data_IF_736194107105
#
_entry.id   IF_736194107105
#
_cell.length_a   1.000
_cell.length_b   1.000
_cell.length_c   1.000
_cell.angle_alpha   90.00
_cell.angle_beta   90.00
_cell.angle_gamma   90.00
#
_symmetry.space_group_name_H-M   'P 1'
#
loop_
_entity.id
_entity.type
_entity.pdbx_description
1 polymer ?
#
# COMPACT_ATOMS: atom_id res chain seq x y z
N UNK A 1 25.12 13.68 -25.46
CA UNK A 1 24.47 13.16 -24.25
C UNK A 1 24.21 11.73 -24.41
N UNK A 2 25.03 11.30 -23.45
CA UNK A 2 25.38 9.80 -23.47
C UNK A 2 23.88 9.08 -23.00
N UNK A 3 22.91 8.01 -23.53
CA UNK A 3 22.00 7.31 -23.31
C UNK A 3 22.23 6.47 -21.82
N UNK A 4 23.65 6.27 -21.84
CA UNK A 4 23.71 5.17 -20.79
C UNK A 4 23.53 5.51 -19.36
N UNK A 5 23.74 7.02 -19.02
CA UNK A 5 23.96 8.04 -18.20
C UNK A 5 22.60 8.23 -17.11
N UNK A 6 21.18 8.07 -17.67
CA UNK A 6 20.14 8.46 -17.36
C UNK A 6 19.68 7.59 -16.07
N UNK A 7 20.10 5.92 -15.79
CA UNK A 7 19.86 5.28 -14.79
C UNK A 7 21.38 4.83 -14.29
N UNK A 8 21.95 6.06 -13.69
CA UNK A 8 23.29 5.34 -12.70
C UNK A 8 23.20 4.12 -11.44
N UNK A 9 24.27 3.24 -11.76
CA UNK A 9 24.24 1.90 -11.01
C UNK A 9 23.94 2.14 -9.98
N UNK A 10 23.09 1.91 -8.86
CA UNK A 10 22.77 2.12 -7.26
C UNK A 10 23.93 1.63 -6.26
N UNK A 11 24.68 2.35 -5.55
CA UNK A 11 25.89 1.67 -5.23
C UNK A 11 24.56 1.39 -3.70
N UNK A 12 23.96 0.35 -3.17
CA UNK A 12 23.51 -0.18 -2.43
C UNK A 12 24.06 -0.97 -1.54
N UNK A 13 24.09 -0.83 -0.03
CA UNK A 13 24.79 -2.11 1.23
C UNK A 13 24.16 -3.32 1.03
N UNK A 14 24.64 -4.50 1.05
CA UNK A 14 23.79 -5.83 0.89
C UNK A 14 22.62 -5.61 1.58
N UNK A 15 22.50 -5.30 3.09
CA UNK A 15 21.32 -4.59 3.44
C UNK A 15 20.33 -3.96 3.29
N UNK A 16 20.59 -3.11 2.54
CA UNK A 16 19.19 -2.06 1.53
C UNK A 16 19.34 -3.09 0.53
N UNK A 17 19.83 -3.77 -0.21
CA UNK A 17 19.37 -4.29 -1.45
C UNK A 17 18.35 -5.98 -0.96
N UNK A 18 18.82 -6.10 -0.40
CA UNK A 18 17.79 -7.07 0.83
C UNK A 18 16.26 -6.84 1.01
N UNK A 19 16.57 -5.47 1.97
CA UNK A 19 15.13 -4.56 2.43
C UNK A 19 14.60 -4.16 0.76
N UNK A 20 15.12 -4.04 -0.08
CA UNK A 20 14.57 -3.10 -1.33
C UNK A 20 14.26 -4.44 -2.16
N UNK A 21 14.65 -5.75 -2.03
CA UNK A 21 13.87 -7.03 -2.58
C UNK A 21 12.71 -7.37 -1.80
N UNK A 22 12.69 -7.16 -0.74
CA UNK A 22 11.78 -7.28 0.42
C UNK A 22 10.50 -6.85 -0.10
N UNK A 23 10.21 -5.73 -0.21
CA UNK A 23 9.74 -4.68 -0.31
C UNK A 23 9.08 -4.66 -1.77
N UNK A 24 9.65 -5.47 -3.00
CA UNK A 24 9.12 -5.84 -4.33
C UNK A 24 8.35 -7.42 -4.15
N UNK A 25 9.05 -8.15 -3.14
CA UNK A 25 8.45 -9.33 -3.32
C UNK A 25 6.78 -9.46 -2.41
N UNK A 26 6.96 -8.28 -1.30
CA UNK A 26 5.63 -7.75 -0.80
C UNK A 26 4.93 -7.07 -1.21
N UNK A 27 5.11 -6.25 -2.31
CA UNK A 27 4.23 -5.14 -2.40
C UNK A 27 2.92 -5.30 -3.11
N UNK A 28 2.69 -6.50 -3.78
CA UNK A 28 0.73 -7.39 -3.75
C UNK A 28 0.39 -7.29 -2.39
N UNK A 29 0.56 -7.36 -1.38
CA UNK A 29 -0.12 -7.72 -0.19
C UNK A 29 -0.01 -6.37 0.53
N UNK A 30 0.89 -5.37 0.33
CA UNK A 30 1.19 -4.32 0.72
C UNK A 30 0.06 -3.31 0.27
N UNK A 31 -0.02 -3.29 -0.89
CA UNK A 31 -0.67 -2.89 -1.79
C UNK A 31 -2.35 -2.92 -1.29
N UNK A 32 -2.39 -4.11 -1.16
CA UNK A 32 -4.09 -4.42 -1.07
C UNK A 32 -4.48 -3.99 0.47
N UNK A 33 -3.34 -4.57 1.49
CA UNK A 33 -4.16 -4.30 2.97
C UNK A 33 -4.14 -2.33 3.25
N UNK A 34 -3.34 -1.83 2.22
CA UNK A 34 -3.41 -0.31 2.33
C UNK A 34 -4.74 0.02 1.65
N UNK A 35 -5.08 -0.15 0.38
CA UNK A 35 -6.58 0.03 0.12
C UNK A 35 -7.73 -0.16 0.84
N UNK A 36 -7.26 -1.54 1.68
CA UNK A 36 -8.31 -2.58 2.77
C UNK A 36 -8.72 -0.74 3.86
N UNK A 37 -7.68 -0.95 4.21
CA UNK A 37 -7.57 0.30 5.24
C UNK A 37 -8.21 1.34 4.91
N UNK A 38 -7.99 2.39 3.56
CA UNK A 38 -8.36 3.58 2.91
C UNK A 38 -9.80 3.50 2.70
N UNK A 39 -10.55 2.26 2.22
CA UNK A 39 -11.26 1.45 1.98
C UNK A 39 -12.43 1.31 3.17
N UNK A 40 -12.01 0.91 3.83
CA UNK A 40 -12.99 0.79 5.07
C UNK A 40 -12.91 2.35 5.84
N UNK A 41 -12.80 3.41 5.74
CA UNK A 41 -12.67 4.34 6.56
C UNK A 41 -11.38 4.68 8.01
N UNK A 42 -10.44 3.28 7.50
CA UNK A 42 -9.46 3.37 8.90
C UNK A 42 -8.77 5.02 8.65
N UNK A 43 -7.72 4.78 7.30
CA UNK A 43 -7.03 6.18 7.52
C UNK A 43 -7.77 7.34 7.49
N UNK A 44 -8.44 7.62 7.15
CA UNK A 44 -9.97 8.79 7.35
C UNK A 44 -9.69 9.00 8.81
N UNK A 45 -10.02 7.69 9.87
CA UNK A 45 -10.03 8.08 11.59
C UNK A 45 -8.59 8.66 11.84
N UNK A 46 -7.71 7.81 11.44
CA UNK A 46 -6.38 8.19 11.65
C UNK A 46 -5.99 9.53 11.42
N UNK A 47 -6.59 10.14 10.82
CA UNK A 47 -6.43 11.47 9.67
C UNK A 47 -7.49 12.45 10.56
N UNK A 48 -8.44 11.95 11.39
CA UNK A 48 -9.46 12.91 11.88
C UNK A 48 -8.54 13.12 13.54
N UNK A 49 -7.78 12.01 13.68
CA UNK A 49 -7.69 12.08 15.27
C UNK A 49 -6.28 12.96 15.17
N UNK A 50 -5.67 13.08 14.12
CA UNK A 50 -4.56 14.08 13.84
C UNK A 50 -3.62 13.61 14.75
N UNK A 51 -2.77 14.46 15.64
CA UNK A 51 -1.55 13.92 16.26
C UNK A 51 -1.72 13.37 17.60
N UNK A 52 -3.12 13.34 18.06
CA UNK A 52 -4.04 12.22 19.46
C UNK A 52 -3.56 10.98 19.42
N UNK A 53 -3.52 10.41 18.22
CA UNK A 53 -3.87 9.03 18.10
C UNK A 53 -4.77 8.46 18.32
N UNK A 54 -5.08 7.17 17.69
CA UNK A 54 -6.22 6.47 18.35
C UNK A 54 -5.58 4.86 18.50
N UNK A 55 -6.69 3.87 19.84
CA UNK A 55 -6.36 3.17 19.77
C UNK A 55 -6.60 1.99 18.61
N UNK A 56 -6.01 0.25 18.51
CA UNK A 56 -6.82 -0.26 17.89
C UNK A 56 -8.02 -1.13 18.19
N UNK A 57 -8.42 -0.97 19.05
CA UNK A 57 -9.94 -1.16 20.03
C UNK A 57 -10.92 -0.06 19.84
N UNK A 58 -10.47 1.10 19.67
CA UNK A 58 -11.33 2.43 19.37
C UNK A 58 -11.98 2.48 17.47
N UNK A 59 -10.30 1.65 16.47
CA UNK A 59 -10.78 1.41 15.37
C UNK A 59 -11.77 0.52 15.06
N UNK A 60 -11.44 -0.54 16.28
CA UNK A 60 -12.41 -2.11 15.96
C UNK A 60 -14.03 -1.89 16.04
N UNK A 61 -14.04 -1.15 17.25
CA UNK A 61 -15.45 -0.64 17.77
C UNK A 61 -15.92 0.03 16.63
N UNK A 62 -15.47 1.49 16.07
CA UNK A 62 -15.85 2.73 15.00
C UNK A 62 -16.34 2.01 13.97
N UNK A 63 -15.65 0.68 13.31
CA UNK A 63 -15.61 0.22 12.08
C UNK A 63 -16.53 -1.13 12.13
N UNK A 64 -17.49 -1.87 13.39
CA UNK A 64 -17.64 -2.81 13.21
C UNK A 64 -16.83 -4.32 12.43
N UNK A 65 -15.31 -4.15 13.00
CA UNK A 65 -14.32 -4.92 12.34
C UNK A 65 -13.55 -5.31 13.50
N UNK A 66 -12.98 -6.99 13.36
CA UNK A 66 -12.79 -7.62 14.70
C UNK A 66 -11.21 -6.67 14.72
N UNK A 67 -10.62 -7.15 16.14
CA UNK A 67 -9.38 -6.20 16.66
C UNK A 67 -8.35 -6.71 15.71
N UNK A 68 -8.42 -8.22 15.60
CA UNK A 68 -7.50 -9.08 14.93
C UNK A 68 -7.20 -9.00 13.07
N UNK A 69 -8.47 -7.97 13.02
CA UNK A 69 -8.41 -7.48 11.66
C UNK A 69 -7.38 -6.06 11.74
N UNK A 70 -8.01 -5.25 12.63
CA UNK A 70 -7.27 -3.97 12.51
C UNK A 70 -6.15 -3.87 12.72
N UNK A 71 -5.81 -4.75 14.08
CA UNK A 71 -4.14 -5.21 14.13
C UNK A 71 -3.55 -5.94 12.89
N UNK A 72 -3.84 -6.37 12.19
CA UNK A 72 -3.71 -7.46 10.93
C UNK A 72 -3.12 -5.64 9.77
N UNK A 73 -4.28 -4.86 9.95
CA UNK A 73 -4.14 -4.15 9.08
C UNK A 73 -3.09 -2.79 9.35
N UNK A 74 -2.87 -2.67 10.64
CA UNK A 74 -2.64 -1.75 11.35
C UNK A 74 -0.80 -1.90 11.40
N UNK A 75 -0.74 -3.52 11.47
CA UNK A 75 0.93 -3.83 11.55
C UNK A 75 1.48 -3.77 9.83
N UNK A 76 0.63 -3.94 8.84
CA UNK A 76 0.51 -3.86 7.13
C UNK A 76 0.96 -2.40 7.65
N UNK A 77 0.29 -1.55 7.77
CA UNK A 77 0.33 0.11 7.58
C UNK A 77 1.78 0.77 8.26
N UNK A 78 2.42 0.25 9.74
CA UNK A 78 3.79 0.23 10.30
C UNK A 78 4.81 -0.15 9.20
N UNK A 79 4.82 -1.48 8.44
CA UNK A 79 5.29 -2.12 8.31
C UNK A 79 6.08 -1.66 6.78
N UNK A 80 4.94 -0.66 6.40
CA UNK A 80 5.11 0.35 5.46
C UNK A 80 5.53 1.94 5.49
N UNK A 81 5.34 2.20 6.71
CA UNK A 81 5.40 3.83 6.64
C UNK A 81 3.66 4.60 6.59
N UNK A 82 2.69 3.75 6.72
CA UNK A 82 1.65 4.75 6.07
C UNK A 82 1.31 5.11 7.60
N UNK A 83 1.41 3.86 8.25
CA UNK A 83 1.12 4.54 9.92
C UNK A 83 1.55 4.86 10.90
N UNK A 84 1.76 5.76 11.84
CA UNK A 84 3.03 5.55 12.50
C UNK A 84 2.55 5.10 13.91
N UNK A 85 3.84 4.78 14.97
CA UNK A 85 3.05 4.65 16.51
C UNK A 85 3.17 5.41 17.42
N UNK A 86 2.37 6.17 18.31
CA UNK A 86 3.26 7.08 19.51
C UNK A 86 3.97 5.82 20.38
N UNK A 87 5.52 6.28 21.02
CA UNK A 87 5.52 5.62 21.68
C UNK A 87 5.33 5.88 23.14
N UNK A 88 5.01 7.06 23.61
CA UNK A 88 4.64 7.28 24.77
C UNK A 88 3.14 6.49 25.27
N UNK A 89 2.27 6.08 24.79
CA UNK A 89 1.33 5.18 24.79
C UNK A 89 0.26 4.23 23.57
N UNK A 90 1.40 4.19 22.77
CA UNK A 90 1.13 3.26 21.90
C UNK A 90 0.35 3.36 20.82
N UNK A 91 -0.44 4.78 20.91
CA UNK A 91 -1.46 5.45 19.59
C UNK A 91 -0.77 5.25 18.23
N UNK A 92 -1.88 4.85 17.38
CA UNK A 92 -1.89 4.98 15.81
C UNK A 92 -2.03 6.64 15.66
N UNK A 93 -0.89 6.83 14.62
CA UNK A 93 -1.37 7.76 14.05
C UNK A 93 -1.35 7.70 12.16
N UNK A 94 -1.83 8.23 11.41
CA UNK A 94 -1.79 8.85 10.17
C UNK A 94 -0.06 9.27 9.83
N UNK A 95 0.78 8.84 9.13
CA UNK A 95 2.06 9.22 8.74
C UNK A 95 1.67 10.04 7.33
N UNK A 96 2.89 11.01 6.98
CA UNK A 96 2.68 11.51 5.84
C UNK A 96 2.35 11.09 4.84
N UNK A 97 2.99 9.57 4.45
CA UNK A 97 2.68 8.99 3.73
C UNK A 97 1.06 8.61 3.15
N UNK A 98 0.73 8.33 4.31
CA UNK A 98 -0.66 7.65 4.54
C UNK A 98 -1.96 8.98 3.90
N UNK A 99 -1.19 10.19 4.74
CA UNK A 99 -2.08 11.54 4.51
C UNK A 99 -1.86 11.64 3.04
N UNK A 100 -0.84 11.48 2.29
CA UNK A 100 -0.76 11.26 0.51
C UNK A 100 -1.80 10.52 0.06
N UNK A 101 -2.01 9.14 0.51
CA UNK A 101 -2.63 8.08 -0.04
C UNK A 101 -4.41 8.40 0.14
N UNK A 102 -4.57 9.35 1.07
CA UNK A 102 -5.56 9.77 1.41
C UNK A 102 -6.24 11.02 0.39
N UNK A 103 -5.17 11.89 0.69
CA UNK A 103 -5.88 13.38 0.62
C UNK A 103 -5.50 13.98 -1.35
N UNK A 104 -4.02 12.86 -1.89
CA UNK A 104 -3.74 13.05 -3.35
C UNK A 104 -4.34 12.86 -4.27
N UNK A 105 -5.00 13.61 -4.86
CA UNK A 105 -5.97 13.10 -6.03
C UNK A 105 -5.73 12.16 -7.11
N UNK A 106 -3.99 12.41 -7.25
CA UNK A 106 -3.55 11.40 -8.37
C UNK A 106 -3.46 9.86 -8.03
N UNK A 107 -2.65 10.15 -6.69
CA UNK A 107 -2.58 9.00 -6.03
C UNK A 107 -3.38 8.36 -5.93
N UNK A 108 -4.73 8.70 -5.34
CA UNK A 108 -5.75 7.97 -5.53
C UNK A 108 -6.58 7.22 -6.60
N UNK A 109 -6.41 8.28 -7.89
CA UNK A 109 -6.89 7.86 -9.24
C UNK A 109 -5.82 6.55 -9.75
N UNK A 110 -4.33 6.30 -9.05
CA UNK A 110 -3.62 5.26 -9.02
C UNK A 110 -3.86 4.25 -9.01
N UNK A 111 -3.93 4.43 -7.56
CA UNK A 111 -4.61 3.17 -6.69
C UNK A 111 -6.08 2.44 -7.20
N UNK A 112 -7.15 3.39 -7.25
CA UNK A 112 -8.44 2.84 -7.99
C UNK A 112 -7.81 2.22 -9.61
N UNK A 113 -7.35 2.79 -10.18
CA UNK A 113 -7.00 1.99 -11.27
C UNK A 113 -5.99 0.81 -11.53
N UNK A 114 -4.79 0.75 -10.49
CA UNK A 114 -4.53 -1.03 -10.22
C UNK A 114 -5.25 -1.67 -9.88
N UNK A 115 -6.10 -1.29 -8.62
CA UNK A 115 -7.33 -2.22 -8.19
C UNK A 115 -8.04 -2.84 -9.06
N UNK A 116 -8.83 -1.85 -9.72
CA UNK A 116 -9.98 -2.00 -10.66
C UNK A 116 -9.53 -2.60 -12.23
N UNK A 117 -8.49 -1.89 -12.44
CA UNK A 117 -8.23 -2.37 -13.53
C UNK A 117 -7.42 -3.48 -14.08
N UNK A 118 -6.02 -2.64 -13.32
CA UNK A 118 -4.88 -4.13 -13.49
C UNK A 118 -4.62 -5.04 -13.01
N UNK A 119 -5.31 -5.10 -11.53
CA UNK A 119 -4.84 -5.85 -10.37
C UNK A 119 -4.82 -7.74 -11.12
N UNK A 120 -6.14 -8.08 -11.23
CA UNK A 120 -5.91 -9.29 -11.92
C UNK A 120 -5.95 -9.48 -13.35
N UNK A 121 -5.58 -8.74 -13.99
CA UNK A 121 -5.06 -8.62 -15.68
C UNK A 121 -3.51 -8.98 -15.12
N UNK A 122 -3.33 -8.25 -14.47
CA UNK A 122 -1.14 -8.73 -14.41
C UNK A 122 -0.69 -9.85 -13.79
N UNK A 123 -2.06 -10.80 -13.16
CA UNK A 123 -1.31 -11.88 -13.45
C UNK A 123 -1.40 -12.90 -14.36
N UNK A 124 -1.56 -12.39 -15.57
CA UNK A 124 -1.31 -12.43 -17.23
C UNK A 124 -0.26 -11.99 -17.63
N UNK A 125 0.14 -11.36 -16.99
CA UNK A 125 1.94 -10.48 -17.74
C UNK A 125 2.66 -11.49 -18.28
N UNK A 126 3.14 -12.88 -17.81
CA UNK A 126 4.26 -13.50 -18.72
C UNK A 126 3.98 -13.76 -20.05
N UNK A 127 2.20 -14.21 -19.73
CA UNK A 127 1.48 -14.86 -21.36
C UNK A 127 1.72 -14.00 -22.08
N UNK A 128 1.25 -12.45 -21.74
CA UNK A 128 1.23 -11.45 -22.19
C UNK A 128 2.41 -10.89 -23.22
N UNK A 129 3.75 -10.95 -22.44
CA UNK A 129 4.67 -10.94 -23.06
C UNK A 129 5.55 -11.99 -23.71
N UNK A 130 4.65 -13.20 -23.73
CA UNK A 130 5.44 -14.41 -24.72
C UNK A 130 4.58 -14.16 -25.33
N UNK A 131 3.43 -13.78 -26.11
CA UNK A 131 2.39 -13.82 -26.80
C UNK A 131 2.27 -12.48 -27.84
N UNK A 132 2.84 -11.69 -27.08
CA UNK A 132 2.57 -10.62 -27.55
C UNK A 132 0.93 -9.95 -27.78
N UNK A 133 0.12 -10.53 -26.99
CA UNK A 133 -1.57 -10.79 -26.84
C UNK A 133 -1.55 -10.16 -25.53
N UNK A 134 -2.89 -9.03 -25.63
CA UNK A 134 -3.64 -8.81 -23.99
C UNK A 134 -4.07 -9.79 -23.35
N UNK A 135 -3.11 -10.65 -22.98
CA UNK A 135 -3.38 -12.00 -21.83
C UNK A 135 -4.73 -11.23 -21.21
N UNK A 136 -4.13 -10.25 -20.16
CA UNK A 136 -4.90 -10.06 -19.40
C UNK A 136 -6.23 -9.20 -19.35
N UNK A 137 -6.36 -9.08 -20.69
CA UNK A 137 -8.20 -8.84 -20.74
C UNK A 137 -9.19 -10.03 -20.67
N UNK A 138 -8.80 -11.31 -20.11
CA UNK A 138 -9.77 -12.23 -20.27
C UNK A 138 -10.87 -11.97 -18.62
N UNK A 139 -10.13 -11.41 -18.09
CA UNK A 139 -10.70 -11.05 -16.53
C UNK A 139 -12.07 -10.31 -16.59
N UNK A 140 -12.03 -9.46 -18.12
CA UNK A 140 -13.08 -8.42 -18.07
C UNK A 140 -14.21 -9.20 -18.80
N UNK A 141 -14.25 -10.62 -19.23
CA UNK A 141 -15.00 -11.64 -19.86
C UNK A 141 -15.00 -11.35 -21.49
N UNK A 142 -15.14 -12.33 -22.23
CA UNK A 142 -15.36 -12.43 -23.28
C UNK A 142 -16.59 -11.66 -23.82
#
# INVERSE_FOLDING_TARGET
MDKNNFFPPRKLSAYDAISEAQNIAYAPLVFQAVRVMRDLGILEQLDKCSDKGISADEIADNHDISLYGVETLLESGLSCGVVDKHDSDGLYVLSKVGYFLLHDEMTRINMDYNHYICYLGMYYLEEAIKTEKPAGLRVFGE
#
